data_IF_582797810986
#
_entry.id   IF_582797810986
#
_cell.length_a   1.000
_cell.length_b   1.000
_cell.length_c   1.000
_cell.angle_alpha   90.00
_cell.angle_beta   90.00
_cell.angle_gamma   90.00
#
_symmetry.space_group_name_H-M   'P 1'
#
loop_
_entity.id
_entity.type
_entity.pdbx_description
1 polymer ?
#
# COMPACT_ATOMS: atom_id res chain seq x y z
N UNK A 1 9.39 11.55 -4.45
CA UNK A 1 8.07 12.18 -3.73
C UNK A 1 7.04 12.80 -4.30
N UNK A 2 5.70 12.51 -4.10
CA UNK A 2 4.69 12.46 -4.61
C UNK A 2 3.89 13.95 -4.15
N UNK A 3 3.66 14.79 -5.04
CA UNK A 3 2.70 16.35 -4.26
C UNK A 3 1.48 16.33 -4.61
N UNK A 4 0.78 16.32 -3.39
CA UNK A 4 -0.77 16.66 -3.44
C UNK A 4 -1.19 17.80 -3.47
N UNK A 5 -1.87 18.59 -4.34
CA UNK A 5 -2.49 20.22 -4.08
C UNK A 5 -3.61 20.39 -3.22
N UNK A 6 -3.21 21.18 -2.46
CA UNK A 6 -4.59 21.31 -1.11
C UNK A 6 -5.76 21.27 -1.78
N UNK A 7 -7.00 21.14 -0.98
CA UNK A 7 -8.44 21.17 -1.29
C UNK A 7 -8.59 20.58 -2.57
N UNK A 8 -8.45 19.30 -2.78
CA UNK A 8 -8.89 18.14 -3.78
C UNK A 8 -8.55 17.11 -3.30
N UNK A 9 -9.18 15.66 -4.33
CA UNK A 9 -9.05 14.80 -4.07
C UNK A 9 -8.03 14.19 -5.31
N UNK A 10 -7.40 13.62 -4.92
CA UNK A 10 -6.46 13.20 -5.81
C UNK A 10 -6.38 11.35 -6.00
N UNK A 11 -6.08 10.71 -7.00
CA UNK A 11 -6.18 9.37 -7.51
C UNK A 11 -4.50 9.10 -7.66
N UNK A 12 -3.32 7.95 -7.01
CA UNK A 12 -2.06 8.39 -7.40
C UNK A 12 -2.07 6.98 -7.24
N UNK A 13 -1.12 6.67 -8.25
CA UNK A 13 -0.76 5.08 -9.15
C UNK A 13 0.49 5.37 -7.73
N UNK A 14 0.41 3.82 -7.38
CA UNK A 14 1.67 3.68 -6.26
C UNK A 14 2.32 2.30 -6.94
N UNK A 15 1.83 1.79 -8.03
CA UNK A 15 2.13 0.71 -8.89
C UNK A 15 1.31 0.31 -9.68
N UNK A 16 2.09 -1.00 -10.66
CA UNK A 16 1.77 -0.85 -12.07
C UNK A 16 1.51 -1.92 -12.72
N UNK A 17 2.67 -2.89 -11.80
CA UNK A 17 2.87 -4.29 -12.23
C UNK A 17 1.90 -5.21 -11.57
N UNK A 18 1.87 -6.33 -12.66
CA UNK A 18 1.39 -7.36 -11.55
C UNK A 18 1.64 -8.10 -9.83
N UNK A 19 0.96 -8.83 -9.92
CA UNK A 19 1.40 -9.65 -7.76
C UNK A 19 2.26 -9.54 -7.82
N UNK A 20 3.29 -9.77 -8.66
CA UNK A 20 4.86 -10.32 -8.17
C UNK A 20 5.91 -9.17 -8.14
N UNK A 21 5.28 -8.15 -8.65
CA UNK A 21 5.87 -6.86 -9.24
C UNK A 21 6.99 -7.04 -9.95
N UNK A 22 8.28 -6.13 -9.98
CA UNK A 22 9.44 -5.95 -11.19
C UNK A 22 10.41 -5.48 -10.01
N UNK A 23 11.39 -6.20 -9.80
CA UNK A 23 11.51 -7.90 -10.58
C UNK A 23 10.22 -8.92 -9.55
N UNK A 24 9.86 -9.72 -11.31
CA UNK A 24 9.40 -10.74 -10.76
C UNK A 24 10.16 -12.23 -10.14
N UNK A 25 9.63 -12.78 -9.00
CA UNK A 25 10.05 -13.60 -8.56
C UNK A 25 11.15 -15.01 -9.25
N UNK A 26 11.80 -15.06 -9.15
CA UNK A 26 12.75 -16.43 -9.70
C UNK A 26 12.66 -15.89 -11.51
N UNK A 27 12.52 -14.76 -11.48
CA UNK A 27 12.55 -14.27 -12.95
C UNK A 27 14.26 -13.67 -13.34
N UNK A 28 14.46 -14.32 -14.24
CA UNK A 28 16.12 -13.59 -14.92
C UNK A 28 16.05 -12.66 -16.23
N UNK A 29 14.82 -12.55 -17.00
CA UNK A 29 14.76 -11.56 -18.18
C UNK A 29 15.32 -10.21 -18.07
N UNK A 30 16.07 -9.68 -18.95
CA UNK A 30 16.98 -8.11 -19.23
C UNK A 30 16.48 -7.65 -18.15
N UNK A 31 15.06 -7.47 -18.40
CA UNK A 31 13.92 -6.43 -17.46
C UNK A 31 14.18 -6.58 -16.35
N UNK A 32 13.85 -7.73 -15.87
CA UNK A 32 14.26 -8.08 -14.25
C UNK A 32 15.32 -8.37 -13.79
N UNK A 33 16.49 -8.73 -14.31
CA UNK A 33 18.12 -8.78 -14.22
C UNK A 33 18.73 -7.11 -14.20
N UNK A 34 17.80 -6.44 -14.82
CA UNK A 34 18.27 -4.76 -14.44
C UNK A 34 17.67 -4.06 -13.76
N UNK A 35 16.15 -4.65 -13.06
CA UNK A 35 15.70 -4.07 -11.81
C UNK A 35 16.17 -5.13 -10.22
N UNK A 36 17.18 -6.04 -10.58
CA UNK A 36 17.48 -6.45 -9.23
C UNK A 36 19.02 -5.97 -9.04
N UNK A 37 19.88 -5.36 -10.16
CA UNK A 37 21.10 -4.88 -10.42
C UNK A 37 20.48 -3.40 -9.88
N UNK A 38 20.02 -2.61 -10.13
CA UNK A 38 19.33 -1.27 -9.79
C UNK A 38 18.05 -1.02 -9.40
N UNK A 39 17.79 -0.82 -8.08
CA UNK A 39 16.35 -0.96 -7.53
C UNK A 39 15.65 0.21 -8.38
N UNK A 40 16.40 1.44 -8.72
CA UNK A 40 15.70 2.33 -9.49
C UNK A 40 14.89 2.02 -10.37
N UNK A 41 15.05 1.33 -11.01
CA UNK A 41 14.03 0.03 -12.15
C UNK A 41 13.39 -0.56 -11.81
N UNK A 42 12.50 -0.89 -10.49
CA UNK A 42 11.72 -1.23 -9.60
C UNK A 42 10.63 -0.87 -9.73
N UNK A 43 9.54 -1.84 -9.98
CA UNK A 43 7.94 -1.21 -10.18
C UNK A 43 6.89 -2.05 -9.36
N UNK A 44 6.49 -1.74 -8.52
CA UNK A 44 5.44 -2.18 -6.98
C UNK A 44 4.26 -2.64 -8.12
N UNK A 45 3.81 -4.16 -7.60
CA UNK A 45 2.43 -4.67 -7.52
C UNK A 45 1.43 -3.36 -7.72
N UNK A 46 0.48 -3.69 -8.32
CA UNK A 46 -0.99 -2.49 -8.95
C UNK A 46 -1.56 -1.92 -7.11
N UNK A 47 -1.22 -0.84 -7.14
CA UNK A 47 -1.66 -0.06 -6.04
C UNK A 47 -2.58 1.02 -6.28
N UNK A 48 -3.32 2.00 -6.04
CA UNK A 48 -3.68 2.82 -6.24
C UNK A 48 -4.34 3.36 -4.46
N UNK A 49 -3.88 4.85 -4.49
CA UNK A 49 -4.12 5.73 -2.90
C UNK A 49 -5.09 6.66 -3.52
N UNK A 50 -6.27 6.76 -2.78
CA UNK A 50 -6.66 8.17 -2.92
C UNK A 50 -6.67 8.98 -1.86
N UNK A 51 -6.23 10.56 -2.22
CA UNK A 51 -5.95 11.15 -0.80
C UNK A 51 -6.68 12.15 -0.99
N UNK A 52 -6.91 12.98 0.20
CA UNK A 52 -8.59 13.83 0.07
C UNK A 52 -7.69 14.46 1.19
N UNK A 53 -7.06 16.18 0.74
CA UNK A 53 -6.46 17.11 1.12
C UNK A 53 -7.50 18.43 1.44
N UNK A 54 -8.67 17.99 1.49
CA UNK A 54 -9.90 19.09 2.24
C UNK A 54 -10.11 18.60 3.32
N UNK A 55 -9.50 18.00 3.92
CA UNK A 55 -9.20 17.36 5.30
C UNK A 55 -8.02 18.06 5.88
N UNK A 56 -8.38 18.28 7.14
CA UNK A 56 -7.12 18.54 8.25
C UNK A 56 -7.15 17.58 9.28
N UNK A 57 -6.38 16.30 9.46
CA UNK A 57 -5.17 15.88 8.67
C UNK A 57 -6.17 15.61 7.56
N UNK A 58 -5.48 15.22 5.94
CA UNK A 58 -5.75 14.75 5.01
C UNK A 58 -6.00 13.00 5.53
N UNK A 59 -7.03 12.72 4.42
CA UNK A 59 -7.74 11.28 4.29
C UNK A 59 -6.32 10.76 3.32
N UNK A 60 -6.07 9.33 3.57
CA UNK A 60 -5.20 8.93 2.89
C UNK A 60 -6.46 7.37 2.87
N UNK A 61 -6.99 7.22 1.77
CA UNK A 61 -7.21 5.15 1.45
C UNK A 61 -6.52 4.64 0.29
N UNK A 62 -6.03 3.21 0.98
CA UNK A 62 -5.18 2.37 -0.65
C UNK A 62 -6.54 2.17 -1.46
N UNK A 63 -6.27 0.79 -2.21
CA UNK A 63 -6.83 0.54 -3.18
C UNK A 63 -5.80 -0.78 -3.08
N UNK A 64 -6.16 -1.79 -2.57
CA UNK A 64 -5.43 -3.06 -2.32
C UNK A 64 -4.35 -2.75 -1.43
N UNK A 65 -3.88 -4.12 -0.47
CA UNK A 65 -2.70 -3.91 0.30
C UNK A 65 -2.05 -4.86 -0.16
N UNK A 66 -1.31 -4.43 -0.98
CA UNK A 66 0.25 -5.42 -2.10
C UNK A 66 1.13 -5.58 -1.30
N UNK A 67 1.90 -6.78 -1.80
CA UNK A 67 3.34 -7.07 -0.92
C UNK A 67 4.60 -5.85 -0.97
N UNK A 68 4.27 -4.96 -1.65
CA UNK A 68 5.40 -3.86 -1.55
C UNK A 68 4.75 -2.95 -0.83
N UNK A 69 3.55 -2.64 -0.19
CA UNK A 69 2.90 -1.67 1.05
C UNK A 69 4.08 -0.48 1.14
N UNK A 70 5.55 -1.58 2.49
CA UNK A 70 6.19 -0.58 3.10
C UNK A 70 6.60 0.64 2.37
N UNK A 71 6.80 0.03 1.00
CA UNK A 71 7.53 1.38 -0.09
C UNK A 71 6.25 2.20 -0.64
N UNK A 72 5.25 1.70 -1.04
CA UNK A 72 3.89 2.39 -1.12
C UNK A 72 3.40 3.71 -0.31
N UNK A 73 3.87 3.18 1.25
CA UNK A 73 3.19 4.11 2.02
C UNK A 73 4.37 5.40 2.18
N UNK A 74 5.88 4.77 1.87
CA UNK A 74 6.85 5.63 2.00
C UNK A 74 6.77 6.96 1.25
N UNK A 75 5.94 6.54 0.24
CA UNK A 75 5.79 7.02 -1.28
C UNK A 75 4.55 8.47 -0.61
N UNK A 76 3.98 7.68 0.39
CA UNK A 76 2.78 8.61 0.56
C UNK A 76 3.40 9.64 2.09
N UNK A 77 4.54 9.40 2.57
CA UNK A 77 4.97 9.98 4.48
C UNK A 77 4.36 11.08 4.32
N UNK A 78 4.49 12.21 2.77
CA UNK A 78 4.56 13.51 3.17
C UNK A 78 2.81 13.77 3.80
N UNK A 79 1.70 13.22 3.01
CA UNK A 79 0.76 13.69 3.30
C UNK A 79 0.01 12.32 4.26
N UNK A 80 0.79 11.58 4.68
CA UNK A 80 0.39 10.62 5.92
C UNK A 80 0.67 11.31 7.21
N UNK A 81 1.94 12.24 7.44
CA UNK A 81 2.46 12.84 8.47
C UNK A 81 3.43 11.56 9.13
N UNK A 82 3.91 11.97 10.41
CA UNK A 82 3.95 11.22 11.76
C UNK A 82 2.84 10.60 12.73
N UNK A 83 3.00 9.59 13.00
CA UNK A 83 1.86 9.14 13.66
C UNK A 83 2.02 9.84 15.24
N UNK A 84 0.70 9.77 15.37
CA UNK A 84 0.57 11.18 16.67
C UNK A 84 1.45 10.74 18.25
N UNK A 85 1.24 9.35 18.87
CA UNK A 85 2.18 8.68 19.72
C UNK A 85 3.12 8.10 19.32
N UNK A 86 3.65 8.30 18.24
CA UNK A 86 5.11 7.23 17.97
C UNK A 86 5.66 8.13 16.92
N UNK A 87 6.40 9.20 16.92
CA UNK A 87 7.29 10.40 16.03
C UNK A 87 7.90 9.93 14.98
N UNK A 88 9.00 9.28 15.26
CA UNK A 88 9.14 8.07 13.99
C UNK A 88 8.86 7.16 13.45
N UNK A 89 7.33 7.38 13.27
CA UNK A 89 6.47 6.24 12.72
C UNK A 89 5.71 6.91 11.53
N UNK A 90 5.31 6.47 10.66
CA UNK A 90 4.40 7.09 9.89
C UNK A 90 3.17 6.95 10.57
N UNK A 91 2.14 7.46 10.31
CA UNK A 91 0.36 7.35 10.16
C UNK A 91 0.10 6.44 9.56
N UNK A 92 -0.94 5.64 9.82
CA UNK A 92 -1.50 4.31 9.12
C UNK A 92 -2.57 5.06 8.29
N UNK A 93 -2.66 5.08 6.80
CA UNK A 93 -4.10 4.88 5.89
C UNK A 93 -5.18 5.11 6.87
N UNK A 94 -6.16 5.50 6.38
CA UNK A 94 -8.03 5.61 7.11
C UNK A 94 -8.70 4.80 6.89
N UNK A 95 -8.34 3.55 5.72
CA UNK A 95 -9.02 3.04 5.45
C UNK A 95 -7.92 1.84 4.29
N UNK A 96 -8.50 0.39 4.02
CA UNK A 96 -8.14 0.00 2.66
C UNK A 96 -9.32 -0.43 2.34
N UNK A 97 -9.62 -0.45 0.59
CA UNK A 97 -10.30 -1.33 -0.10
C UNK A 97 -9.57 -2.45 -0.87
N UNK A 98 -9.98 -3.82 -0.73
CA UNK A 98 -9.41 -4.86 -1.26
C UNK A 98 -10.41 -5.10 -2.27
N UNK A 99 -9.68 -5.53 -3.45
CA UNK A 99 -10.58 -6.31 -4.93
C UNK A 99 -10.82 -7.01 -4.76
N UNK A 100 -10.01 -8.02 -4.52
CA UNK A 100 -9.89 -9.80 -4.83
C UNK A 100 -8.57 -10.33 -3.98
N UNK A 101 -9.04 -11.57 -3.50
CA UNK A 101 -7.93 -12.06 -2.37
C UNK A 101 -6.60 -13.12 -3.29
N UNK A 102 -6.35 -12.26 -4.50
CA UNK A 102 -4.97 -13.00 -4.84
C UNK A 102 -3.48 -12.11 -3.94
N UNK A 103 -2.88 -12.79 -3.50
CA UNK A 103 -1.25 -11.97 -3.01
C UNK A 103 -0.93 -10.77 -3.27
N UNK A 104 -0.97 -10.74 -4.66
CA UNK A 104 -0.97 -9.11 -5.39
C UNK A 104 -1.71 -8.02 -4.36
N UNK A 105 -3.01 -8.83 -3.77
CA UNK A 105 -3.36 -7.74 -3.24
C UNK A 105 -4.07 -7.44 -1.43
N UNK A 106 -3.38 -8.58 -1.50
CA UNK A 106 -3.55 -9.01 0.74
C UNK A 106 -2.58 -9.26 1.40
N UNK A 107 -1.40 -9.11 0.57
CA UNK A 107 -0.23 -9.71 0.75
C UNK A 107 0.50 -8.95 2.21
N UNK A 108 -0.14 -7.45 2.00
CA UNK A 108 0.24 -6.36 2.29
C UNK A 108 -0.14 -6.19 4.03
N UNK A 109 -1.50 -7.04 3.79
CA UNK A 109 -2.23 -6.87 5.45
C UNK A 109 -1.43 -7.01 6.49
N UNK A 110 -0.32 -8.15 6.45
CA UNK A 110 0.34 -8.80 7.27
C UNK A 110 1.43 -7.91 7.99
N UNK A 111 1.90 -7.02 7.44
CA UNK A 111 2.62 -5.69 7.67
C UNK A 111 2.15 -4.49 8.52
N UNK A 112 0.66 -4.50 8.38
CA UNK A 112 -0.21 -3.93 8.97
C UNK A 112 -0.24 -4.27 10.83
N UNK A 113 0.30 -5.93 11.06
CA UNK A 113 0.30 -6.91 12.17
C UNK A 113 0.63 -6.54 13.19
N UNK A 114 1.12 -6.57 14.23
CA UNK A 114 1.44 -6.83 15.31
C UNK A 114 3.53 -6.51 15.08
N UNK A 115 3.96 -7.67 14.49
CA UNK A 115 5.00 -7.81 13.85
C UNK A 115 5.80 -6.61 13.13
N UNK A 116 4.86 -5.66 12.76
CA UNK A 116 5.71 -4.73 11.92
C UNK A 116 4.87 -3.29 12.17
N UNK A 117 4.01 -3.05 11.64
CA UNK A 117 3.55 -1.60 11.67
C UNK A 117 2.41 -1.52 12.98
N UNK A 118 1.89 -2.56 13.35
CA UNK A 118 0.96 -2.86 14.87
C UNK A 118 -0.01 -1.51 14.61
N UNK A 119 -0.71 -1.85 13.61
CA UNK A 119 -1.87 -1.17 13.64
C UNK A 119 -3.10 -1.39 14.05
N UNK A 120 -4.05 -0.98 15.02
CA UNK A 120 -5.77 -0.98 15.72
C UNK A 120 -6.27 -0.15 14.87
N UNK A 121 -7.42 -1.45 14.85
CA UNK A 121 -8.76 -0.60 14.40
C UNK A 121 -8.53 0.08 13.09
N UNK A 122 -7.90 -0.41 12.00
CA UNK A 122 -8.11 0.23 10.40
C UNK A 122 -8.96 -0.41 9.43
N UNK A 123 -10.28 0.11 8.89
CA UNK A 123 -10.69 -0.25 8.33
C UNK A 123 -10.51 -0.83 7.31
N UNK A 124 -10.98 -2.44 6.83
CA UNK A 124 -10.61 -2.85 5.42
C UNK A 124 -11.96 -3.44 5.15
N UNK A 125 -12.33 -2.65 3.91
CA UNK A 125 -13.56 -2.77 3.36
C UNK A 125 -13.33 -3.54 2.24
N UNK A 126 -14.06 -4.67 1.76
CA UNK A 126 -13.85 -5.98 0.85
C UNK A 126 -15.17 -6.58 0.23
N UNK A 127 -15.83 -7.02 -0.75
CA UNK A 127 -17.04 -7.80 -0.83
C UNK A 127 -16.90 -8.95 0.35
N UNK A 128 -18.31 -9.42 0.46
CA UNK A 128 -18.18 -10.45 1.82
C UNK A 128 -17.79 -11.64 1.55
N UNK A 129 -17.32 -12.18 0.17
CA UNK A 129 -17.25 -13.40 0.05
C UNK A 129 -15.49 -13.26 0.51
N UNK A 130 -14.75 -12.30 -0.17
CA UNK A 130 -13.19 -11.99 0.56
C UNK A 130 -13.16 -11.17 2.10
N UNK A 131 -14.28 -11.26 2.70
CA UNK A 131 -13.96 -10.65 4.04
C UNK A 131 -14.23 -12.23 4.49
N UNK A 132 -15.37 -13.16 4.56
CA UNK A 132 -15.27 -14.58 4.74
C UNK A 132 -13.72 -15.64 4.48
N UNK A 133 -12.97 -15.24 3.79
CA UNK A 133 -12.22 -15.85 2.75
C UNK A 133 -10.59 -15.15 4.30
N UNK A 134 -10.63 -14.05 4.49
CA UNK A 134 -9.66 -13.48 5.19
C UNK A 134 -9.72 -13.84 6.91
N UNK A 135 -10.80 -14.05 7.07
CA UNK A 135 -11.63 -14.55 8.28
C UNK A 135 -11.48 -15.41 8.75
N UNK A 136 -11.62 -16.69 7.74
CA UNK A 136 -11.21 -18.08 7.57
C UNK A 136 -9.82 -18.86 7.72
N UNK A 137 -9.08 -17.34 7.26
CA UNK A 137 -7.68 -17.88 7.15
C UNK A 137 -7.09 -17.97 8.90
N UNK A 138 -6.03 -18.74 9.43
CA UNK A 138 -5.82 -18.50 10.69
C UNK A 138 -4.86 -17.43 11.30
#
# INVERSE_FOLDING_TARGET
MLSFPPNQVTAAILGIMQDGGLPHIGCRCDRCAAAYEDLRQTEYAACLALVDTRQTPPLVYLIDATPDIKFQLDLLADVLGAHPQRPYRLRQPDGIFLTHGHMGHTAGLAQLGPEAMAVEGLRIFAASDLNNLLLATP
#
